data_IF_015232083002
#
_entry.id   IF_015232083002
#
_cell.length_a   1.000
_cell.length_b   1.000
_cell.length_c   1.000
_cell.angle_alpha   90.00
_cell.angle_beta   90.00
_cell.angle_gamma   90.00
#
_symmetry.space_group_name_H-M   'P 1'
#
loop_
_entity.id
_entity.type
_entity.pdbx_description
1 polymer ?
#
# COMPACT_ATOMS: atom_id res chain seq x y z
N UNK A 1 28.51 35.86 -46.81
CA UNK A 1 28.76 37.38 -46.36
C UNK A 1 28.73 37.20 -45.14
N UNK A 2 30.06 37.79 -43.91
CA UNK A 2 30.86 37.44 -42.89
C UNK A 2 30.76 37.74 -41.72
N UNK A 3 30.98 36.96 -40.67
CA UNK A 3 31.59 37.39 -39.42
C UNK A 3 32.09 38.47 -38.69
N UNK A 4 31.36 38.93 -37.47
CA UNK A 4 32.52 39.53 -36.80
C UNK A 4 31.82 38.80 -35.28
N UNK A 5 33.49 38.55 -34.66
CA UNK A 5 34.09 38.29 -33.55
C UNK A 5 34.10 39.92 -32.82
N UNK A 6 33.73 40.20 -31.80
CA UNK A 6 35.23 41.15 -31.34
C UNK A 6 35.82 40.39 -29.53
N UNK A 7 37.10 40.65 -29.70
CA UNK A 7 37.94 40.33 -29.22
C UNK A 7 38.13 41.07 -27.64
N UNK A 8 38.81 41.00 -26.35
CA UNK A 8 38.83 41.31 -24.95
C UNK A 8 39.45 42.37 -24.98
N UNK A 9 39.34 43.01 -23.53
CA UNK A 9 40.23 44.02 -22.77
C UNK A 9 40.10 43.78 -21.48
N UNK A 10 40.93 43.75 -21.00
CA UNK A 10 42.33 43.68 -20.03
C UNK A 10 42.19 44.00 -18.99
N UNK A 11 43.07 43.43 -18.22
CA UNK A 11 43.59 43.34 -16.90
C UNK A 11 43.93 45.07 -15.95
N UNK A 12 43.36 45.03 -14.73
CA UNK A 12 43.69 45.46 -13.61
C UNK A 12 45.01 45.02 -12.09
N UNK A 13 45.81 45.31 -12.23
CA UNK A 13 46.54 44.85 -11.02
C UNK A 13 46.67 46.34 -10.10
N UNK A 14 46.37 45.84 -9.02
CA UNK A 14 46.80 46.72 -7.93
C UNK A 14 46.71 45.70 -6.18
N UNK A 15 47.90 45.46 -5.91
CA UNK A 15 48.98 46.03 -5.42
C UNK A 15 48.35 45.85 -3.31
N UNK A 16 49.15 45.04 -3.39
CA UNK A 16 49.33 44.50 -1.35
C UNK A 16 49.07 45.44 -0.75
N UNK A 17 48.47 45.20 0.54
CA UNK A 17 49.14 45.50 1.88
C UNK A 17 49.13 44.04 3.07
N UNK A 18 50.35 44.50 2.93
CA UNK A 18 50.48 43.43 4.25
C UNK A 18 50.39 43.88 5.59
N UNK A 19 49.36 42.62 6.87
CA UNK A 19 49.18 43.63 8.10
C UNK A 19 49.31 42.28 8.86
N UNK A 20 50.65 42.55 9.56
CA UNK A 20 51.32 41.15 10.14
C UNK A 20 50.17 41.33 11.82
N UNK A 21 49.73 40.71 12.38
CA UNK A 21 49.26 40.53 13.77
C UNK A 21 49.56 39.36 14.91
N UNK A 22 49.96 39.01 15.44
CA UNK A 22 50.77 38.39 16.14
C UNK A 22 49.50 37.53 17.28
N UNK A 23 50.73 36.15 16.92
CA UNK A 23 49.54 34.66 17.51
C UNK A 23 49.41 35.14 18.81
N UNK A 24 48.06 34.69 19.19
CA UNK A 24 48.09 34.27 20.66
C UNK A 24 47.44 32.94 20.65
N UNK A 25 48.54 31.78 21.14
CA UNK A 25 47.94 30.50 20.89
C UNK A 25 46.88 30.35 22.46
N UNK A 26 45.95 29.91 22.19
CA UNK A 26 44.72 29.24 22.68
C UNK A 26 44.61 28.42 22.33
N UNK A 27 44.92 27.07 23.09
CA UNK A 27 44.99 25.45 22.86
C UNK A 27 43.52 25.38 23.72
N UNK A 28 42.77 25.23 22.92
CA UNK A 28 41.23 24.69 22.70
C UNK A 28 41.55 23.15 22.69
N UNK A 29 41.15 22.32 23.64
CA UNK A 29 40.83 20.99 23.93
C UNK A 29 39.32 20.67 22.85
N UNK A 30 39.59 19.74 22.46
CA UNK A 30 39.03 19.27 20.78
C UNK A 30 37.75 18.47 21.91
N UNK A 31 36.91 18.48 22.35
CA UNK A 31 36.04 17.72 22.80
C UNK A 31 35.35 17.64 21.48
N UNK A 32 35.34 16.37 21.01
CA UNK A 32 34.67 15.29 20.17
C UNK A 32 33.10 15.58 20.33
N UNK A 33 32.24 16.24 20.33
CA UNK A 33 30.70 15.82 20.55
C UNK A 33 30.44 14.55 19.31
N UNK A 34 30.14 13.49 20.39
CA UNK A 34 29.22 12.21 19.66
C UNK A 34 28.31 12.80 19.67
N UNK A 35 27.75 12.62 18.33
CA UNK A 35 26.31 12.83 17.98
C UNK A 35 25.24 11.99 18.77
N UNK A 36 24.71 12.48 19.64
CA UNK A 36 23.91 10.95 20.46
C UNK A 36 22.99 10.42 19.06
N UNK A 37 23.55 8.96 19.32
CA UNK A 37 22.33 8.43 18.70
C UNK A 37 20.74 8.97 18.51
N UNK A 38 20.03 9.18 17.41
CA UNK A 38 18.33 9.98 16.97
C UNK A 38 17.71 8.72 17.91
N UNK A 39 16.98 9.09 18.95
CA UNK A 39 15.82 8.14 19.56
C UNK A 39 15.53 7.11 18.78
N UNK A 40 15.37 6.06 18.68
CA UNK A 40 14.50 5.41 17.96
C UNK A 40 13.51 5.76 18.44
N UNK A 41 12.17 5.11 17.19
CA UNK A 41 10.78 5.99 17.83
C UNK A 41 9.84 4.75 18.14
N UNK A 42 10.14 5.24 18.87
CA UNK A 42 9.59 3.91 20.48
C UNK A 42 7.49 4.31 19.80
N UNK A 43 7.87 3.24 19.13
CA UNK A 43 6.56 3.00 18.57
C UNK A 43 4.82 3.28 19.55
N UNK A 44 4.33 4.02 19.99
CA UNK A 44 3.41 4.66 20.62
C UNK A 44 2.58 3.18 20.64
N UNK A 45 2.07 2.68 21.25
CA UNK A 45 1.02 1.51 21.23
C UNK A 45 -0.11 2.23 20.48
N UNK A 46 -0.19 1.79 19.55
CA UNK A 46 -1.69 1.73 18.54
C UNK A 46 -2.74 0.70 19.30
N UNK A 47 -3.56 1.33 20.19
CA UNK A 47 -5.14 0.75 20.57
C UNK A 47 -5.33 0.06 19.28
N UNK A 48 -5.43 -1.33 19.54
CA UNK A 48 -5.30 -2.16 18.48
C UNK A 48 -6.65 -1.81 17.70
N UNK A 49 -6.85 -1.74 16.69
CA UNK A 49 -8.33 -1.28 15.91
C UNK A 49 -9.15 -2.17 16.69
N UNK A 50 -10.21 -2.12 16.64
CA UNK A 50 -11.87 -2.49 17.93
C UNK A 50 -11.91 -3.90 16.47
N UNK A 51 -11.70 -5.03 16.83
CA UNK A 51 -11.78 -5.89 16.21
C UNK A 51 -13.19 -5.91 15.45
N UNK A 52 -13.31 -6.17 13.81
CA UNK A 52 -13.88 -5.86 13.13
C UNK A 52 -15.09 -6.72 13.67
N UNK A 53 -16.32 -6.18 13.82
CA UNK A 53 -17.71 -7.59 14.17
C UNK A 53 -18.67 -8.26 13.54
N UNK A 54 -18.09 -7.70 11.60
CA UNK A 54 -18.97 -8.58 10.73
C UNK A 54 -18.03 -9.60 10.53
N UNK A 55 -18.94 -10.25 10.04
CA UNK A 55 -18.26 -11.87 9.07
C UNK A 55 -19.36 -11.77 8.28
N UNK A 56 -20.80 -11.36 8.21
CA UNK A 56 -21.00 -11.60 6.91
C UNK A 56 -22.96 -11.27 7.19
N UNK A 57 -23.79 -10.77 6.15
CA UNK A 57 -25.09 -10.55 6.36
C UNK A 57 -26.07 -11.62 6.79
N UNK A 58 -26.63 -11.44 7.53
CA UNK A 58 -27.97 -12.65 8.01
C UNK A 58 -28.71 -12.63 6.58
N UNK A 59 -29.27 -13.97 6.55
CA UNK A 59 -30.11 -14.21 5.36
C UNK A 59 -31.51 -12.97 5.63
N UNK A 60 -31.91 -12.46 4.74
CA UNK A 60 -33.15 -11.29 4.85
C UNK A 60 -32.94 -10.19 6.10
N UNK A 61 -31.68 -10.07 6.71
CA UNK A 61 -31.71 -8.54 7.26
C UNK A 61 -31.91 -7.44 6.49
N UNK A 62 -31.93 -7.42 5.41
CA UNK A 62 -31.76 -5.99 4.29
C UNK A 62 -33.05 -6.35 3.55
N UNK A 63 -33.90 -7.42 3.88
CA UNK A 63 -35.32 -7.31 2.79
C UNK A 63 -36.21 -5.93 2.97
N UNK A 64 -36.29 -5.27 2.03
CA UNK A 64 -37.30 -4.21 1.81
C UNK A 64 -36.10 -2.67 1.67
N UNK A 65 -34.93 -2.88 1.88
CA UNK A 65 -33.83 -1.77 2.02
C UNK A 65 -33.53 -2.09 0.61
N UNK A 66 -33.39 -0.23 0.20
CA UNK A 66 -32.60 0.06 -0.78
C UNK A 66 -31.22 0.67 -0.43
N UNK A 67 -30.11 -0.34 -1.47
CA UNK A 67 -28.55 0.90 -1.34
C UNK A 67 -28.17 1.04 -2.71
N UNK A 68 -27.47 1.93 -2.20
CA UNK A 68 -26.69 2.68 -3.77
C UNK A 68 -24.97 1.89 -3.38
N UNK A 69 -24.81 1.52 -4.62
CA UNK A 69 -23.49 1.14 -4.84
C UNK A 69 -22.65 2.18 -5.80
N UNK A 70 -22.01 3.34 -5.52
CA UNK A 70 -21.10 3.58 -6.10
C UNK A 70 -19.99 3.11 -6.41
N UNK A 71 -19.53 2.33 -7.15
CA UNK A 71 -18.18 1.63 -7.71
C UNK A 71 -17.52 1.87 -8.29
N UNK A 72 -16.36 1.68 -7.92
CA UNK A 72 -14.87 2.27 -9.10
C UNK A 72 -14.41 1.92 -10.67
N UNK A 73 -15.35 0.46 -10.18
CA UNK A 73 -15.35 0.04 -11.76
C UNK A 73 -14.38 -1.28 -11.97
N UNK A 74 -15.16 -2.31 -12.27
CA UNK A 74 -14.82 -3.85 -12.30
C UNK A 74 -13.32 -4.17 -12.90
N UNK A 75 -13.38 -3.41 -13.80
CA UNK A 75 -11.72 -3.03 -14.65
C UNK A 75 -10.44 -3.21 -14.03
N UNK A 76 -10.21 -3.47 -12.41
CA UNK A 76 -9.69 -3.15 -11.69
C UNK A 76 -9.42 -4.96 -11.24
N UNK A 77 -9.04 -5.64 -10.90
CA UNK A 77 -9.47 -6.88 -10.50
C UNK A 77 -9.27 -7.06 -8.88
N UNK A 78 -9.18 -6.15 -8.30
CA UNK A 78 -8.92 -5.89 -6.81
C UNK A 78 -10.39 -5.49 -6.71
N UNK A 79 -10.80 -3.95 -6.78
CA UNK A 79 -12.13 -3.42 -7.33
C UNK A 79 -13.11 -4.45 -7.10
N UNK A 80 -12.88 -5.29 -8.36
CA UNK A 80 -13.94 -6.27 -8.91
C UNK A 80 -14.82 -7.09 -8.10
N UNK A 81 -13.31 -7.98 -7.50
CA UNK A 81 -13.49 -8.94 -5.94
C UNK A 81 -14.32 -7.70 -4.85
N UNK A 82 -14.07 -6.96 -4.12
CA UNK A 82 -14.91 -6.11 -3.22
C UNK A 82 -15.97 -6.13 -4.05
N UNK A 83 -16.48 -5.43 -5.39
CA UNK A 83 -17.83 -5.14 -6.07
C UNK A 83 -18.95 -6.88 -5.91
N UNK A 84 -18.05 -7.77 -6.39
CA UNK A 84 -18.67 -9.11 -6.27
C UNK A 84 -19.26 -9.64 -4.64
N UNK A 85 -18.13 -9.50 -4.00
CA UNK A 85 -18.37 -9.78 -2.49
C UNK A 85 -19.87 -8.61 -1.93
N UNK A 86 -19.51 -7.71 -1.90
CA UNK A 86 -20.74 -6.49 -2.08
C UNK A 86 -22.29 -7.55 -2.25
N UNK A 87 -22.02 -7.53 -3.93
CA UNK A 87 -22.99 -7.97 -4.42
C UNK A 87 -24.02 -9.63 -3.73
N UNK A 88 -22.53 -10.22 -3.57
CA UNK A 88 -22.92 -11.08 -3.23
C UNK A 88 -23.77 -11.51 -1.87
N UNK A 89 -23.15 -10.38 -0.59
CA UNK A 89 -23.67 -10.23 0.64
C UNK A 89 -25.29 -9.79 0.33
N UNK A 90 -25.06 -8.54 -0.20
CA UNK A 90 -26.60 -7.84 -0.78
C UNK A 90 -27.69 -8.70 -1.07
N UNK A 91 -27.05 -9.80 -1.86
CA UNK A 91 -27.96 -10.96 -2.03
C UNK A 91 -28.20 -11.88 -0.89
N UNK A 92 -27.83 -12.13 -0.60
CA UNK A 92 -27.64 -12.96 0.69
C UNK A 92 -28.69 -11.38 2.02
N UNK A 93 -28.50 -11.01 1.94
CA UNK A 93 -29.31 -10.28 2.85
C UNK A 93 -30.75 -9.10 2.62
N UNK A 94 -31.25 -9.43 0.98
CA UNK A 94 -32.17 -9.85 0.68
C UNK A 94 -32.30 -8.39 0.52
N UNK A 95 -31.47 -7.47 -0.03
CA UNK A 95 -31.30 -5.78 -0.22
C UNK A 95 -31.59 -5.73 -1.78
N UNK A 96 -32.11 -4.72 -2.03
CA UNK A 96 -31.97 -4.25 -3.22
C UNK A 96 -31.15 -3.42 -3.41
N UNK A 97 -29.83 -4.10 -4.04
CA UNK A 97 -28.74 -3.00 -4.61
C UNK A 97 -28.63 -2.35 -5.92
N UNK A 98 -28.80 -1.26 -5.94
CA UNK A 98 -29.08 -0.39 -7.19
C UNK A 98 -27.15 -0.07 -7.07
N UNK A 99 -26.72 -0.31 -8.12
CA UNK A 99 -25.05 0.44 -8.49
C UNK A 99 -25.05 1.01 -9.73
N UNK A 100 -24.24 2.21 -9.42
CA UNK A 100 -23.73 2.66 -10.85
C UNK A 100 -22.09 2.45 -10.89
N UNK A 101 -21.85 2.50 -11.90
CA UNK A 101 -20.11 1.92 -11.79
C UNK A 101 -19.54 3.22 -13.23
N UNK A 102 -18.56 3.74 -12.27
CA UNK A 102 -17.94 4.90 -13.00
C UNK A 102 -16.78 4.78 -13.87
N UNK A 103 -16.53 3.32 -13.76
CA UNK A 103 -15.46 2.24 -14.71
C UNK A 103 -13.74 3.48 -14.98
N UNK A 104 -13.48 3.71 -13.57
CA UNK A 104 -12.69 4.83 -13.39
C UNK A 104 -12.32 5.92 -13.74
N UNK A 105 -13.39 6.49 -14.15
CA UNK A 105 -14.09 7.78 -14.86
C UNK A 105 -14.51 9.02 -13.85
N UNK A 106 -13.44 9.28 -13.34
CA UNK A 106 -13.87 10.73 -12.35
C UNK A 106 -15.07 11.50 -12.75
N UNK A 107 -15.35 11.89 -13.53
CA UNK A 107 -16.17 12.54 -14.37
C UNK A 107 -17.67 12.06 -14.36
N UNK A 108 -17.83 10.52 -14.16
CA UNK A 108 -19.19 10.01 -14.10
C UNK A 108 -19.47 9.96 -13.04
N UNK A 109 -19.06 10.46 -11.74
CA UNK A 109 -19.46 10.53 -10.31
C UNK A 109 -20.90 11.48 -9.97
N UNK A 110 -21.04 12.28 -10.58
CA UNK A 110 -21.98 13.28 -10.68
C UNK A 110 -23.80 12.43 -11.26
N UNK A 111 -23.46 12.12 -12.38
CA UNK A 111 -24.41 11.23 -12.90
C UNK A 111 -24.89 10.07 -12.03
N UNK A 112 -23.56 8.96 -11.64
CA UNK A 112 -24.11 8.05 -10.89
C UNK A 112 -24.66 8.63 -9.63
N UNK A 113 -24.17 9.70 -8.73
CA UNK A 113 -25.29 10.12 -7.90
C UNK A 113 -26.26 10.53 -8.06
N UNK A 114 -26.50 11.56 -9.27
CA UNK A 114 -27.99 11.87 -9.46
C UNK A 114 -28.64 10.38 -9.86
N UNK A 115 -28.18 9.57 -10.36
CA UNK A 115 -29.17 7.89 -10.41
C UNK A 115 -29.37 7.25 -9.34
N UNK A 116 -28.08 7.28 -8.60
CA UNK A 116 -28.70 6.34 -7.11
C UNK A 116 -29.48 6.99 -6.29
N UNK A 117 -29.64 8.18 -6.16
CA UNK A 117 -29.99 9.23 -5.34
C UNK A 117 -31.73 9.22 -5.50
N UNK A 118 -31.76 9.39 -6.79
CA UNK A 118 -33.11 9.26 -7.95
C UNK A 118 -33.73 7.76 -7.78
N UNK A 119 -32.80 6.90 -7.80
CA UNK A 119 -33.48 5.87 -6.75
C UNK A 119 -34.23 5.66 -5.85
N UNK A 120 -34.22 6.28 -4.78
CA UNK A 120 -34.44 6.07 -3.57
C UNK A 120 -34.10 5.77 -2.46
N UNK A 121 -32.58 5.43 -2.79
CA UNK A 121 -31.28 4.60 -1.72
C UNK A 121 -31.55 5.03 -0.24
N UNK A 122 -31.59 4.24 0.43
CA UNK A 122 -31.64 4.20 2.09
C UNK A 122 -29.96 4.37 2.71
N UNK A 123 -29.26 4.35 2.38
CA UNK A 123 -27.82 4.23 2.33
C UNK A 123 -26.98 4.20 0.96
N UNK A 124 -25.63 4.80 1.04
CA UNK A 124 -24.62 4.70 0.44
C UNK A 124 -23.40 3.96 0.71
N UNK A 125 -23.26 2.63 -0.10
CA UNK A 125 -21.47 2.39 0.04
C UNK A 125 -20.52 3.01 -1.36
N UNK A 126 -19.88 3.33 -1.05
CA UNK A 126 -19.02 4.74 -1.40
C UNK A 126 -17.19 3.56 -2.18
N UNK A 127 -17.29 3.36 -2.98
CA UNK A 127 -15.72 2.95 -3.61
C UNK A 127 -15.40 3.38 -4.60
N UNK A 128 -14.27 4.37 -4.55
CA UNK A 128 -13.60 5.87 -5.01
C UNK A 128 -12.08 5.58 -5.27
N UNK A 129 -11.52 6.04 -6.18
CA UNK A 129 -9.97 5.71 -6.25
C UNK A 129 -8.97 7.00 -6.39
N UNK A 130 -9.72 7.97 -5.88
CA UNK A 130 -9.41 9.80 -5.77
C UNK A 130 -9.60 10.31 -4.49
N UNK A 131 -8.71 10.49 -3.83
CA UNK A 131 -8.90 11.26 -2.33
C UNK A 131 -9.28 12.76 -3.22
N UNK A 132 -9.82 13.51 -4.63
CA UNK A 132 -10.22 14.81 -5.13
C UNK A 132 -11.65 14.93 -4.92
N UNK A 133 -12.36 13.44 -5.10
CA UNK A 133 -13.60 12.88 -5.18
C UNK A 133 -14.66 13.08 -3.92
N UNK A 134 -14.50 13.27 -2.83
CA UNK A 134 -15.25 13.06 -1.34
C UNK A 134 -16.37 14.47 -1.07
N UNK A 135 -15.27 15.32 -1.87
CA UNK A 135 -16.61 16.59 -1.73
C UNK A 135 -17.42 16.77 -2.93
N UNK A 136 -17.51 16.57 -3.91
CA UNK A 136 -18.33 15.91 -5.00
C UNK A 136 -19.31 15.19 -4.45
N UNK A 137 -19.13 14.03 -4.09
CA UNK A 137 -20.60 13.07 -3.67
C UNK A 137 -20.48 13.31 -2.21
N UNK A 138 -20.08 13.83 -1.22
CA UNK A 138 -20.81 14.61 -0.09
C UNK A 138 -21.71 15.52 -0.19
N UNK A 139 -21.15 16.02 -1.05
CA UNK A 139 -22.29 17.38 -1.71
C UNK A 139 -23.46 16.82 -2.69
N UNK A 140 -23.63 15.60 -2.86
CA UNK A 140 -25.03 14.95 -3.56
C UNK A 140 -25.70 13.84 -2.54
N UNK A 141 -25.25 13.63 -1.49
CA UNK A 141 -25.60 12.96 -0.71
C UNK A 141 -26.70 13.43 0.14
N UNK A 142 -27.97 12.91 0.58
CA UNK A 142 -28.58 13.45 1.02
C UNK A 142 -28.77 13.70 2.42
N UNK A 143 -29.29 14.48 3.08
CA UNK A 143 -28.97 14.58 4.62
C UNK A 143 -30.07 13.94 5.23
N UNK A 144 -28.79 13.21 6.38
CA UNK A 144 -29.48 12.22 7.35
C UNK A 144 -29.08 10.66 6.65
N UNK A 145 -28.52 10.93 5.40
CA UNK A 145 -28.28 9.47 4.66
C UNK A 145 -27.27 9.02 4.66
N UNK A 146 -26.93 7.82 5.26
CA UNK A 146 -25.60 7.28 6.16
C UNK A 146 -24.78 6.55 4.77
N UNK A 147 -23.46 7.23 5.06
CA UNK A 147 -22.35 6.48 3.84
C UNK A 147 -21.37 6.01 3.85
N UNK A 148 -21.19 4.78 3.97
CA UNK A 148 -19.95 3.86 4.23
C UNK A 148 -19.33 4.00 3.20
N UNK A 149 -17.54 4.25 3.53
CA UNK A 149 -16.40 4.67 2.44
C UNK A 149 -16.23 3.15 2.53
N UNK A 150 -15.40 3.17 1.48
CA UNK A 150 -14.45 1.60 1.12
C UNK A 150 -13.14 1.93 0.65
N UNK A 151 -12.61 1.43 1.36
CA UNK A 151 -10.57 2.03 1.03
C UNK A 151 -10.30 2.93 1.15
N UNK A 152 -10.51 4.12 0.67
CA UNK A 152 -10.17 5.69 0.73
C UNK A 152 -11.74 6.20 1.42
N UNK A 153 -11.04 7.27 2.48
CA UNK A 153 -11.84 8.06 3.27
C UNK A 153 -12.74 8.96 1.88
N UNK A 154 -14.07 9.00 2.99
CA UNK A 154 -14.78 10.23 2.16
C UNK A 154 -15.73 11.37 3.18
N UNK A 155 -14.69 11.87 3.41
CA UNK A 155 -14.97 13.06 4.34
C UNK A 155 -15.46 14.15 3.89
N UNK A 156 -16.31 15.01 4.26
CA UNK A 156 -16.86 15.06 6.08
C UNK A 156 -18.23 13.90 5.99
N UNK A 157 -18.45 13.06 4.76
CA UNK A 157 -20.09 12.57 4.60
C UNK A 157 -19.89 10.91 5.32
N UNK A 158 -18.87 10.14 5.38
CA UNK A 158 -18.89 9.03 5.50
C UNK A 158 -19.01 8.51 7.20
N UNK A 159 -19.72 7.65 7.51
CA UNK A 159 -20.34 7.69 9.09
C UNK A 159 -19.52 6.39 9.06
N UNK A 160 -19.00 5.54 8.62
CA UNK A 160 -17.85 4.52 8.23
C UNK A 160 -16.77 4.20 7.36
N UNK A 161 -15.76 3.93 7.77
CA UNK A 161 -14.74 3.22 6.69
C UNK A 161 -14.18 2.25 7.17
N UNK A 162 -14.37 1.07 6.16
CA UNK A 162 -14.02 -0.35 5.37
C UNK A 162 -12.92 -0.50 4.63
N UNK A 163 -11.87 -0.97 5.05
CA UNK A 163 -10.34 -0.92 4.31
C UNK A 163 -8.99 -2.12 4.53
N UNK A 164 -8.47 -1.87 3.92
CA UNK A 164 -7.24 -3.25 4.41
C UNK A 164 -6.24 -2.67 5.99
N UNK A 165 -6.14 -3.69 6.07
CA UNK A 165 -5.15 -3.43 7.53
C UNK A 165 -3.72 -2.79 7.03
N UNK A 166 -3.64 -2.03 6.12
CA UNK A 166 -2.19 -2.02 5.47
C UNK A 166 -0.74 -1.98 6.16
N UNK A 167 -0.81 -1.47 7.33
CA UNK A 167 0.40 -1.54 8.15
C UNK A 167 0.80 -2.85 9.02
N UNK A 168 -0.67 -3.54 9.28
CA UNK A 168 -0.26 -4.99 9.62
C UNK A 168 -0.29 -5.93 8.57
N UNK A 169 -0.48 -5.91 7.22
CA UNK A 169 -0.09 -6.60 6.11
C UNK A 169 1.23 -6.57 6.18
N UNK A 170 1.74 -5.93 5.98
CA UNK A 170 3.16 -5.16 5.99
C UNK A 170 4.08 -5.97 7.24
N UNK A 171 3.44 -5.77 8.22
CA UNK A 171 4.16 -6.31 9.99
C UNK A 171 4.21 -7.56 9.61
N UNK A 172 3.10 -8.16 9.28
CA UNK A 172 2.98 -9.97 8.61
C UNK A 172 4.06 -10.39 7.59
N UNK A 173 3.88 -9.75 6.73
CA UNK A 173 4.79 -10.34 5.65
C UNK A 173 6.18 -9.81 6.02
N UNK A 174 6.80 -8.69 6.70
CA UNK A 174 8.21 -8.42 7.26
C UNK A 174 8.52 -9.79 8.26
N UNK A 175 7.73 -9.91 9.28
CA UNK A 175 7.64 -10.80 9.87
C UNK A 175 8.06 -12.48 9.42
N UNK A 176 7.37 -13.20 8.62
CA UNK A 176 6.99 -14.07 7.98
C UNK A 176 8.27 -14.15 7.13
N UNK A 177 8.60 -12.89 6.07
CA UNK A 177 9.87 -13.37 5.70
C UNK A 177 11.41 -13.05 6.43
N UNK A 178 10.80 -12.22 7.50
CA UNK A 178 12.33 -12.15 8.32
C UNK A 178 12.66 -13.80 9.20
N UNK A 179 11.26 -14.54 9.36
CA UNK A 179 11.51 -15.86 9.87
C UNK A 179 12.05 -17.00 8.73
N UNK A 180 11.99 -16.78 7.40
CA UNK A 180 12.55 -17.23 6.40
C UNK A 180 14.23 -17.03 6.06
N UNK A 181 14.43 -15.71 6.34
CA UNK A 181 15.72 -15.16 6.35
C UNK A 181 16.31 -15.86 7.37
N UNK A 182 16.14 -15.77 8.53
CA UNK A 182 16.20 -16.54 10.20
C UNK A 182 16.50 -18.13 9.99
N UNK A 183 16.14 -18.60 9.35
CA UNK A 183 16.09 -20.17 9.23
C UNK A 183 17.37 -20.72 8.51
N UNK A 184 16.93 -19.93 7.32
CA UNK A 184 17.90 -19.82 5.97
C UNK A 184 19.66 -19.54 5.64
N UNK A 185 19.49 -18.04 6.39
CA UNK A 185 20.84 -17.43 6.07
C UNK A 185 21.05 -17.00 7.73
N UNK A 186 20.85 -17.45 8.66
CA UNK A 186 20.75 -16.30 10.23
C UNK A 186 21.07 -15.27 10.00
N UNK A 187 20.03 -14.37 9.62
CA UNK A 187 19.53 -12.70 9.34
C UNK A 187 21.05 -12.30 8.15
N UNK A 188 21.49 -12.99 7.62
CA UNK A 188 22.55 -12.43 6.84
C UNK A 188 22.31 -12.55 5.31
N UNK A 189 22.11 -11.63 4.98
CA UNK A 189 21.32 -11.38 3.72
C UNK A 189 22.72 -10.18 2.55
N UNK A 190 22.60 -9.98 1.78
CA UNK A 190 23.55 -9.11 0.58
C UNK A 190 22.94 -8.10 0.24
N UNK A 191 21.43 -8.06 0.35
CA UNK A 191 20.26 -6.59 0.03
C UNK A 191 19.14 -7.03 0.17
N UNK A 192 18.46 -5.96 0.13
CA UNK A 192 17.01 -5.80 0.80
C UNK A 192 16.82 -4.81 0.15
N UNK A 193 15.70 -5.11 -1.18
CA UNK A 193 15.11 -4.17 -1.92
C UNK A 193 13.76 -4.03 -1.79
N UNK A 194 13.33 -2.44 -1.21
CA UNK A 194 12.09 -2.36 -1.22
C UNK A 194 11.37 -1.99 -2.83
N UNK A 195 10.42 -2.22 -3.05
CA UNK A 195 9.57 -1.95 -4.57
C UNK A 195 8.48 -0.80 -3.89
N UNK A 196 8.29 0.26 -4.16
CA UNK A 196 7.63 1.17 -3.46
C UNK A 196 6.69 1.85 -4.59
N UNK A 197 5.67 2.96 -4.12
CA UNK A 197 4.86 3.60 -4.93
C UNK A 197 4.94 4.90 -4.39
N UNK A 198 5.40 5.70 -5.24
CA UNK A 198 5.86 7.60 -5.27
C UNK A 198 4.21 7.85 -5.28
N UNK A 199 3.31 7.30 -6.18
CA UNK A 199 1.86 7.77 -6.68
C UNK A 199 0.78 7.80 -5.42
N UNK A 200 1.05 6.46 -4.59
CA UNK A 200 -0.09 6.74 -3.27
C UNK A 200 1.00 6.55 -1.83
N UNK A 201 1.49 7.70 -1.60
CA UNK A 201 2.75 7.79 -0.31
C UNK A 201 2.28 7.39 0.69
N UNK A 202 1.01 7.43 1.39
CA UNK A 202 0.27 7.45 2.82
C UNK A 202 0.28 5.69 2.67
N UNK A 203 -0.37 4.86 1.51
CA UNK A 203 -0.52 3.50 2.03
C UNK A 203 0.52 2.87 1.73
N UNK A 204 1.87 3.50 0.54
CA UNK A 204 2.95 2.96 0.56
C UNK A 204 3.95 2.70 1.88
N UNK A 205 3.94 4.14 2.30
CA UNK A 205 4.15 3.90 3.93
C UNK A 205 3.63 3.07 4.75
N UNK A 206 2.70 2.79 4.93
CA UNK A 206 2.30 2.16 6.19
C UNK A 206 2.26 0.66 5.82
N UNK A 207 2.86 0.30 4.46
CA UNK A 207 2.72 -0.74 4.10
C UNK A 207 4.18 -1.51 4.42
N UNK A 208 5.00 -0.17 3.63
CA UNK A 208 6.31 -0.84 3.80
C UNK A 208 6.93 -0.67 5.12
N UNK A 209 6.53 0.43 5.77
CA UNK A 209 7.35 0.71 7.25
C UNK A 209 6.56 -0.42 8.18
N UNK A 210 5.60 -1.28 7.69
CA UNK A 210 5.04 -2.46 8.56
C UNK A 210 6.01 -3.69 7.92
N UNK A 211 6.15 -3.40 6.72
CA UNK A 211 7.42 -4.80 6.05
C UNK A 211 8.41 -4.41 7.21
N UNK A 212 9.26 -3.31 7.40
CA UNK A 212 10.48 -2.85 7.83
C UNK A 212 10.43 -3.54 9.69
N UNK A 213 9.32 -2.51 9.88
CA UNK A 213 8.98 -3.41 11.42
C UNK A 213 9.03 -4.71 11.37
N UNK A 214 8.07 -5.19 10.98
CA UNK A 214 8.01 -6.67 10.86
C UNK A 214 9.10 -7.53 10.46
N UNK A 215 10.00 -7.45 9.71
CA UNK A 215 11.37 -7.76 9.76
C UNK A 215 12.31 -7.64 11.18
N UNK A 216 12.46 -6.28 11.27
CA UNK A 216 13.30 -6.14 12.47
C UNK A 216 12.61 -7.15 13.78
N UNK A 217 11.37 -7.15 13.86
CA UNK A 217 11.09 -8.08 14.97
C UNK A 217 11.48 -9.10 15.27
N UNK A 218 12.13 -10.14 13.89
CA UNK A 218 12.76 -11.23 13.96
C UNK A 218 14.18 -11.05 13.55
N UNK A 219 14.77 -10.14 12.61
CA UNK A 219 16.23 -10.11 12.26
C UNK A 219 16.35 -8.64 12.77
N UNK A 220 17.14 -8.30 14.20
CA UNK A 220 16.91 -7.27 14.86
C UNK A 220 18.21 -7.18 14.54
N UNK A 221 17.69 -5.28 14.42
CA UNK A 221 19.00 -4.45 13.99
C UNK A 221 18.97 -3.57 13.10
N UNK A 222 19.63 -3.04 11.89
CA UNK A 222 18.97 -2.07 11.09
C UNK A 222 18.96 -2.76 10.25
N UNK A 223 18.01 -2.52 9.03
CA UNK A 223 18.05 -3.01 7.19
C UNK A 223 19.08 -2.58 6.89
N UNK A 224 20.20 -4.06 6.69
CA UNK A 224 21.58 -3.47 6.08
C UNK A 224 21.51 -3.72 4.35
N UNK A 225 21.90 -2.46 3.70
CA UNK A 225 22.24 -2.49 1.84
C UNK A 225 20.68 -2.12 1.48
N UNK A 226 20.05 -1.40 2.11
CA UNK A 226 18.87 -1.43 1.90
C UNK A 226 18.53 -0.39 0.37
N UNK A 227 18.24 -0.84 -0.94
CA UNK A 227 17.57 -0.36 -1.89
C UNK A 227 16.28 -0.11 -2.19
N UNK A 228 15.63 1.24 -2.47
CA UNK A 228 14.66 1.52 -2.70
C UNK A 228 14.34 1.60 -3.99
N UNK A 229 13.37 1.15 -4.78
CA UNK A 229 12.78 1.31 -6.33
C UNK A 229 11.65 2.10 -5.88
N UNK A 230 11.67 3.51 -5.60
CA UNK A 230 10.32 4.69 -5.32
C UNK A 230 8.85 4.59 -6.07
N UNK A 231 9.31 3.99 -7.27
CA UNK A 231 7.90 4.26 -8.29
C UNK A 231 7.90 2.59 -8.88
N UNK A 232 8.51 1.49 -8.04
CA UNK A 232 8.22 0.43 -8.74
C UNK A 232 7.13 -0.28 -8.55
N UNK A 233 5.89 0.11 -8.30
CA UNK A 233 4.46 -0.56 -7.97
C UNK A 233 3.84 -1.08 -8.95
N UNK A 234 4.03 -0.72 -10.86
CA UNK A 234 3.88 -1.59 -11.48
C UNK A 234 4.72 -2.50 -12.21
N UNK A 235 4.48 -3.68 -12.79
CA UNK A 235 5.25 -4.82 -13.19
C UNK A 235 6.18 -4.10 -14.34
N UNK A 236 5.93 -3.29 -15.13
CA UNK A 236 6.55 -2.79 -16.08
C UNK A 236 8.02 -1.91 -15.35
N UNK A 237 7.50 -1.39 -14.52
CA UNK A 237 8.40 -0.15 -13.60
C UNK A 237 9.19 -0.59 -12.69
N UNK A 238 8.46 -2.17 -12.55
CA UNK A 238 9.59 -2.70 -11.08
C UNK A 238 10.46 -3.72 -11.34
N UNK A 239 10.59 -4.18 -12.92
CA UNK A 239 11.19 -5.08 -13.56
C UNK A 239 12.10 -3.88 -14.28
N UNK A 240 12.05 -3.20 -14.63
CA UNK A 240 13.35 -2.14 -14.94
C UNK A 240 14.26 -1.59 -14.10
N UNK A 241 13.40 -1.29 -12.70
CA UNK A 241 13.96 -1.17 -11.50
C UNK A 241 14.79 -2.22 -11.22
N UNK A 242 14.67 -3.27 -10.38
CA UNK A 242 15.21 -4.20 -10.28
C UNK A 242 16.49 -4.45 -11.20
N UNK A 243 16.30 -4.77 -12.48
CA UNK A 243 16.73 -4.68 -13.39
C UNK A 243 18.36 -3.81 -13.75
N UNK A 244 17.89 -2.78 -13.14
CA UNK A 244 19.00 -1.77 -12.65
C UNK A 244 19.98 -1.74 -11.40
N UNK A 245 19.23 -2.22 -10.33
CA UNK A 245 19.53 -2.45 -9.21
C UNK A 245 20.23 -3.88 -9.00
N UNK A 246 19.92 -4.82 -9.93
CA UNK A 246 20.95 -5.84 -10.04
C UNK A 246 22.06 -5.88 -10.75
N UNK A 247 22.13 -5.04 -11.49
CA UNK A 247 23.88 -4.40 -12.56
C UNK A 247 24.82 -3.93 -11.07
N UNK A 248 24.52 -3.75 -10.03
CA UNK A 248 24.93 -2.53 -8.76
C UNK A 248 25.52 -3.85 -7.95
N UNK A 249 24.52 -5.01 -7.93
CA UNK A 249 25.10 -6.25 -6.96
C UNK A 249 25.51 -7.25 -7.78
N UNK A 250 26.62 -7.10 -8.17
CA UNK A 250 27.05 -8.13 -9.13
C UNK A 250 27.88 -9.42 -7.59
N UNK A 251 27.47 -10.81 -8.21
CA UNK A 251 28.21 -11.49 -7.37
C UNK A 251 27.54 -11.56 -5.94
N UNK A 252 26.32 -10.90 -5.77
CA UNK A 252 25.61 -11.43 -4.85
C UNK A 252 24.55 -12.18 -4.63
N UNK A 253 24.18 -13.00 -4.00
CA UNK A 253 23.37 -14.13 -4.11
C UNK A 253 21.95 -14.19 -3.08
N UNK A 254 21.75 -13.20 -1.98
CA UNK A 254 21.00 -13.34 -1.30
C UNK A 254 20.44 -11.80 -1.21
N UNK A 255 19.61 -11.89 -2.34
CA UNK A 255 19.12 -10.99 -2.52
C UNK A 255 17.33 -10.93 -2.13
N UNK A 256 16.73 -10.12 -1.44
CA UNK A 256 14.96 -10.05 -0.80
C UNK A 256 14.84 -8.83 -1.51
N UNK A 257 13.74 -8.98 -2.21
CA UNK A 257 12.70 -8.12 -2.72
C UNK A 257 11.54 -7.90 -2.33
N UNK A 258 11.15 -6.91 -1.60
CA UNK A 258 10.13 -7.09 -0.87
C UNK A 258 8.86 -6.15 -1.75
N UNK A 259 7.80 -6.08 -2.22
CA UNK A 259 7.19 -5.67 -2.81
C UNK A 259 5.77 -4.91 -2.10
N UNK A 260 5.56 -3.74 -2.26
CA UNK A 260 4.36 -2.88 -1.69
C UNK A 260 2.79 -4.00 -2.23
N UNK A 261 2.76 -4.38 -3.62
CA UNK A 261 1.95 -5.08 -4.20
C UNK A 261 2.16 -6.65 -5.14
N UNK A 262 1.81 -7.00 -5.62
CA UNK A 262 1.97 -8.17 -7.01
C UNK A 262 2.36 -7.77 -7.73
N UNK A 263 2.37 -6.55 -8.70
CA UNK A 263 2.65 -6.06 -9.89
C UNK A 263 4.50 -5.91 -9.71
N UNK A 264 4.59 -5.35 -8.54
CA UNK A 264 6.60 -5.16 -7.94
C UNK A 264 7.02 -6.32 -7.86
N UNK A 265 6.51 -7.46 -7.04
CA UNK A 265 6.74 -8.86 -7.23
C UNK A 265 7.17 -9.51 -8.22
N UNK A 266 5.84 -9.37 -9.19
CA UNK A 266 5.90 -9.76 -10.51
C UNK A 266 7.39 -9.11 -11.55
N UNK A 267 7.40 -7.97 -11.15
CA UNK A 267 8.32 -6.87 -12.17
C UNK A 267 9.43 -7.49 -11.21
N UNK A 268 9.92 -8.04 -10.17
CA UNK A 268 10.92 -8.47 -9.60
C UNK A 268 11.41 -9.77 -10.28
N UNK A 269 10.36 -10.84 -10.58
CA UNK A 269 10.46 -11.91 -11.12
C UNK A 269 11.12 -12.27 -12.48
N UNK A 270 10.56 -11.36 -13.36
CA UNK A 270 10.80 -10.61 -14.77
C UNK A 270 12.18 -10.40 -14.78
N UNK A 271 12.84 -9.31 -14.05
CA UNK A 271 13.78 -9.06 -13.87
C UNK A 271 15.47 -9.95 -13.66
N UNK A 272 15.07 -10.87 -12.40
CA UNK A 272 15.73 -12.05 -12.39
C UNK A 272 16.05 -12.62 -13.10
N UNK A 273 14.82 -13.20 -13.98
CA UNK A 273 14.94 -14.24 -14.95
C UNK A 273 15.13 -13.93 -16.41
N UNK A 274 15.43 -12.15 -16.76
CA UNK A 274 15.71 -11.86 -17.86
C UNK A 274 17.48 -11.50 -17.40
N UNK A 275 17.81 -11.21 -16.38
CA UNK A 275 19.17 -11.06 -15.89
C UNK A 275 20.11 -12.72 -15.88
N UNK A 276 19.37 -13.78 -15.67
CA UNK A 276 19.58 -15.36 -15.55
C UNK A 276 20.22 -15.43 -13.91
N UNK A 277 19.41 -14.30 -13.03
CA UNK A 277 19.84 -14.55 -11.32
C UNK A 277 18.71 -15.01 -10.74
N UNK A 278 18.07 -15.89 -11.09
CA UNK A 278 16.37 -16.34 -10.60
C UNK A 278 17.01 -16.74 -8.79
N UNK A 279 18.35 -17.55 -9.54
CA UNK A 279 18.94 -18.81 -8.15
C UNK A 279 19.22 -17.37 -6.60
N UNK A 280 19.21 -15.70 -7.22
CA UNK A 280 20.08 -15.23 -6.45
C UNK A 280 19.01 -14.03 -5.40
N UNK A 281 18.11 -14.05 -6.18
CA UNK A 281 16.87 -13.21 -5.93
C UNK A 281 15.34 -13.90 -5.70
N UNK A 282 14.86 -13.33 -4.08
CA UNK A 282 13.74 -13.93 -3.40
C UNK A 282 13.30 -13.14 -3.07
N UNK A 283 11.46 -12.89 -3.41
CA UNK A 283 10.84 -11.72 -4.01
C UNK A 283 9.25 -12.25 -2.42
N UNK A 284 8.70 -11.32 -2.03
CA UNK A 284 7.53 -11.40 -1.55
C UNK A 284 6.47 -9.76 -1.78
N UNK A 285 5.45 -10.52 -2.28
CA UNK A 285 4.52 -9.09 -2.53
C UNK A 285 3.33 -9.42 -1.80
N UNK A 286 2.32 -8.21 -1.88
CA UNK A 286 1.11 -8.26 -1.18
C UNK A 286 0.43 -8.03 -1.82
N UNK A 287 -0.88 -8.77 -1.73
CA UNK A 287 -2.29 -8.93 -2.08
C UNK A 287 -2.83 -9.86 -2.36
N UNK A 288 -1.93 -11.29 -3.34
CA UNK A 288 -1.99 -12.76 -3.08
C UNK A 288 -3.53 -12.88 -4.11
N UNK A 289 -2.99 -11.77 -4.81
CA UNK A 289 -4.11 -12.02 -6.07
C UNK A 289 -4.08 -13.27 -7.04
N UNK A 290 -5.05 -13.95 -8.18
CA UNK A 290 -5.03 -15.22 -8.58
C UNK A 290 -4.21 -15.59 -9.23
N UNK A 291 -3.58 -14.09 -9.89
CA UNK A 291 -2.37 -14.07 -11.21
C UNK A 291 -1.14 -14.81 -9.90
N UNK A 292 -0.65 -14.47 -9.10
CA UNK A 292 0.70 -15.10 -8.11
C UNK A 292 0.10 -16.22 -7.23
N UNK A 293 -0.73 -16.68 -6.94
CA UNK A 293 -0.96 -17.89 -6.28
C UNK A 293 -0.74 -18.94 -6.58
N UNK A 294 -0.30 -19.17 -7.93
CA UNK A 294 0.28 -20.34 -8.47
C UNK A 294 1.94 -20.21 -8.31
N UNK A 295 2.02 -19.07 -8.66
CA UNK A 295 3.42 -18.46 -8.17
C UNK A 295 4.14 -18.83 -6.22
N UNK A 296 3.27 -18.45 -5.53
CA UNK A 296 3.27 -19.26 -4.22
C UNK A 296 3.47 -20.74 -4.13
N UNK A 297 2.38 -21.18 -4.74
CA UNK A 297 2.24 -22.59 -4.34
C UNK A 297 3.68 -23.18 -5.07
N UNK A 298 4.44 -23.03 -6.47
CA UNK A 298 5.38 -23.96 -7.08
C UNK A 298 6.71 -23.08 -7.27
N UNK A 299 6.84 -21.79 -7.11
CA UNK A 299 8.15 -21.39 -7.39
C UNK A 299 8.64 -20.86 -5.81
N UNK A 300 9.80 -21.91 -5.49
CA UNK A 300 10.44 -21.59 -3.98
C UNK A 300 11.32 -20.17 -4.01
N UNK A 301 11.17 -19.07 -5.13
CA UNK A 301 11.95 -17.57 -4.89
C UNK A 301 11.18 -16.97 -4.95
N UNK A 302 9.15 -17.31 -5.17
CA UNK A 302 8.61 -16.47 -4.18
C UNK A 302 7.85 -16.98 -2.85
N UNK A 303 8.44 -16.11 -1.78
CA UNK A 303 7.86 -16.79 -0.45
C UNK A 303 6.68 -16.63 0.08
N UNK A 304 5.99 -15.95 -0.98
CA UNK A 304 5.00 -15.86 -0.39
C UNK A 304 3.97 -14.08 -0.06
N UNK A 305 2.71 -14.14 0.04
CA UNK A 305 2.33 -12.75 0.23
C UNK A 305 1.67 -11.79 1.70
N UNK A 306 1.22 -11.42 1.92
CA UNK A 306 0.40 -10.46 2.90
C UNK A 306 -0.90 -10.68 1.87
N UNK A 307 -1.92 -11.43 2.11
CA UNK A 307 -3.28 -11.51 1.52
C UNK A 307 -4.06 -10.48 1.80
N UNK A 308 -4.83 -9.75 1.45
CA UNK A 308 -5.83 -8.64 1.80
C UNK A 308 -7.49 -9.05 1.68
N UNK A 309 -7.71 -9.97 1.17
CA UNK A 309 -9.03 -11.03 0.77
C UNK A 309 -9.75 -9.83 0.43
N UNK A 310 -9.66 -9.16 -0.72
CA UNK A 310 -10.55 -8.56 -1.31
C UNK A 310 -12.34 -8.69 -1.44
N UNK A 311 -12.30 -10.28 -1.49
CA UNK A 311 -13.62 -11.24 -1.82
C UNK A 311 -14.06 -11.19 0.09
N UNK A 312 -13.87 -10.65 0.61
CA UNK A 312 -14.43 -10.85 2.55
C UNK A 312 -14.81 -9.19 2.45
N UNK A 313 -14.31 -8.38 2.16
CA UNK A 313 -14.94 -7.04 1.95
C UNK A 313 -16.58 -6.84 2.44
N UNK A 314 -16.81 -7.54 1.43
CA UNK A 314 -18.50 -7.24 1.41
C UNK A 314 -19.19 -8.08 2.71
N UNK A 315 -18.50 -9.36 3.13
CA UNK A 315 -19.35 -9.68 4.51
C UNK A 315 -18.60 -8.74 5.42
N UNK A 316 -17.92 -7.42 5.58
CA UNK A 316 -17.85 -6.83 6.31
C UNK A 316 -19.07 -5.59 6.16
N UNK A 317 -19.01 -4.60 4.56
CA UNK A 317 -19.78 -3.74 4.24
C UNK A 317 -21.28 -3.74 4.26
N UNK A 318 -21.95 -4.83 4.25
CA UNK A 318 -22.95 -5.30 3.74
C UNK A 318 -23.49 -4.87 4.98
N UNK A 319 -23.72 -5.46 6.20
CA UNK A 319 -23.69 -5.58 7.60
C UNK A 319 -23.98 -4.43 8.06
N UNK A 320 -22.46 -3.86 8.18
CA UNK A 320 -21.96 -2.14 8.81
C UNK A 320 -23.22 -1.25 7.73
N UNK A 321 -23.30 -1.06 7.06
CA UNK A 321 -24.20 -0.07 5.87
C UNK A 321 -25.69 -0.26 6.40
N UNK A 322 -25.79 -1.74 6.58
CA UNK A 322 -27.66 -2.27 7.27
C UNK A 322 -27.95 -1.90 8.53
N UNK A 323 -26.42 -1.47 10.00
CA UNK A 323 -26.58 -0.94 10.85
C UNK A 323 -26.65 0.61 10.68
N UNK A 324 -26.07 1.16 10.33
CA UNK A 324 -26.06 2.30 9.73
C UNK A 324 -27.44 2.85 9.56
N UNK A 325 -27.95 2.60 8.48
CA UNK A 325 -29.66 2.28 8.05
C UNK A 325 -30.72 1.94 8.74
N UNK A 326 -30.47 1.38 10.06
CA UNK A 326 -30.80 1.17 11.19
C UNK A 326 -30.81 2.09 12.29
N UNK A 327 -29.62 2.78 12.27
CA UNK A 327 -29.37 3.72 13.21
C UNK A 327 -28.67 3.28 14.41
N UNK A 328 -28.32 2.21 14.19
CA UNK A 328 -27.03 1.32 15.49
C UNK A 328 -25.79 1.87 15.02
N UNK A 329 -25.37 1.60 16.18
CA UNK A 329 -23.70 2.07 15.89
C UNK A 329 -23.11 1.37 15.36
N UNK A 330 -21.71 1.91 14.67
CA UNK A 330 -20.83 1.52 13.73
C UNK A 330 -19.68 1.63 14.16
N UNK A 331 -18.52 1.13 14.34
CA UNK A 331 -17.12 1.89 14.39
C UNK A 331 -17.11 3.10 13.39
N UNK A 332 -15.95 4.15 13.92
CA UNK A 332 -15.61 4.46 12.80
C UNK A 332 -14.54 3.85 11.48
N UNK A 333 -14.03 3.14 11.80
CA UNK A 333 -12.69 2.33 11.08
C UNK A 333 -12.80 0.71 11.56
N UNK A 334 -13.42 -0.02 9.95
CA UNK A 334 -13.31 -1.02 9.82
C UNK A 334 -12.77 -2.01 9.19
N UNK A 335 -11.45 -2.59 10.09
CA UNK A 335 -10.53 -3.44 9.33
C UNK A 335 -10.15 -4.87 8.32
N UNK A 336 -10.41 -5.17 7.42
CA UNK A 336 -10.32 -6.22 7.00
C UNK A 336 -9.02 -6.90 7.03
N UNK A 337 -8.44 -7.99 8.01
CA UNK A 337 -7.30 -8.35 8.79
C UNK A 337 -7.00 -9.27 7.68
N UNK A 338 -5.59 -8.80 7.22
CA UNK A 338 -4.75 -9.61 6.62
C UNK A 338 -4.18 -10.90 6.71
N UNK A 339 -3.69 -11.59 6.28
CA UNK A 339 -3.14 -12.61 6.44
C UNK A 339 -1.56 -13.51 5.93
N UNK A 340 -0.79 -14.05 6.27
CA UNK A 340 0.20 -14.62 5.67
C UNK A 340 0.04 -15.83 4.69
N UNK A 341 0.27 -15.66 3.30
CA UNK A 341 0.20 -16.35 2.04
C UNK A 341 1.31 -17.05 1.76
N UNK A 342 1.80 -18.49 2.15
CA UNK A 342 2.79 -19.14 1.33
C UNK A 342 2.65 -20.03 1.06
N UNK A 343 3.63 -20.94 0.62
CA UNK A 343 3.44 -22.30 0.15
C UNK A 343 2.60 -23.38 1.34
N UNK A 344 3.04 -23.57 2.29
CA UNK A 344 2.50 -23.84 3.67
C UNK A 344 0.42 -23.84 3.56
N UNK A 345 0.45 -22.78 3.36
CA UNK A 345 -0.74 -22.20 3.76
C UNK A 345 -1.96 -21.72 2.82
N UNK A 346 -1.38 -21.85 1.26
CA UNK A 346 -2.52 -20.99 -0.05
C UNK A 346 -3.39 -22.31 0.01
N UNK A 347 -2.77 -24.12 0.23
CA UNK A 347 -4.18 -24.93 0.16
C UNK A 347 -5.00 -24.99 0.78
N UNK A 348 -5.05 -24.10 1.95
CA UNK A 348 -5.79 -23.73 2.64
C UNK A 348 -6.84 -22.37 2.95
N UNK A 349 -5.76 -21.38 2.36
CA UNK A 349 -6.49 -20.44 2.08
C UNK A 349 -7.48 -19.95 0.72
N UNK A 350 -6.44 -20.11 -0.15
CA UNK A 350 -6.96 -20.70 -1.64
C UNK A 350 -6.98 -21.93 -1.95
N UNK A 351 -7.86 -23.17 -1.67
CA UNK A 351 -8.16 -23.79 -1.79
C UNK A 351 -8.51 -23.94 -3.91
N UNK A 352 -7.76 -24.54 -4.50
CA UNK A 352 -7.48 -24.92 -6.00
C UNK A 352 -9.39 -25.47 -6.43
#
# INVERSE_FOLDING_TARGET
MPVRTPRPARAGRLAAFVAIATLAVAACATGGSATAPSPTPTLAPTTPPSANPYTGATAGSGAGVKLGYLSYGDLVPYVKQISDGIRAQATTAGVDLVTCDVNVDPTKVDGCMKQLTGAGIKGLIQFQGSLELPATVCAAVPAGMPVLAVELPEDPCAASLVAADDLRAGQIAGAAVGAWVKARWACAYDAFVSLESSAVPDLNQKRMEGYRQGFMTVCPGPITNEQVGASADRQDTARDAVASLLDTLPGKSKILVVAMNDDGALGALDAATAAGRTGDVWVSGQGAEPRVRDLIRTNEHYLGDAAYFPERFGATIVPAILDLVAGKPVPKLLLVEPAWVDATTIKTIYPS
#
